data_IF_953078762927
#
_entry.id   IF_953078762927
#
_cell.length_a   1.000
_cell.length_b   1.000
_cell.length_c   1.000
_cell.angle_alpha   90.00
_cell.angle_beta   90.00
_cell.angle_gamma   90.00
#
_symmetry.space_group_name_H-M   'P 1'
#
loop_
_entity.id
_entity.type
_entity.pdbx_description
1 polymer ?
#
# COMPACT_ATOMS: atom_id res chain seq x y z
N UNK A 1 -23.44 -1.53 6.49
CA UNK A 1 -22.25 -0.49 7.22
C UNK A 1 -21.09 -0.50 5.71
N UNK A 2 -20.54 0.18 5.23
CA UNK A 2 -19.76 0.60 4.55
C UNK A 2 -18.17 -0.37 4.43
N UNK A 3 -17.62 -1.36 3.71
CA UNK A 3 -16.50 -1.88 4.06
C UNK A 3 -15.60 -1.83 2.90
N UNK A 4 -15.18 -0.53 2.38
CA UNK A 4 -14.30 -1.07 0.61
C UNK A 4 -13.51 -1.76 1.08
N UNK A 5 -13.88 -2.84 -0.14
CA UNK A 5 -13.20 -3.69 -0.57
C UNK A 5 -12.19 -3.02 -1.81
N UNK A 6 -11.59 -2.77 -0.68
CA UNK A 6 -9.93 -2.49 -1.78
C UNK A 6 -8.91 -3.81 -1.56
N UNK A 7 -9.50 -4.10 -2.61
CA UNK A 7 -8.79 -5.42 -3.28
C UNK A 7 -7.12 -6.34 -2.15
N UNK A 8 -7.98 -7.44 -2.06
CA UNK A 8 -7.66 -8.55 -1.80
C UNK A 8 -5.91 -8.61 -2.08
N UNK A 9 -5.26 -8.69 -0.25
CA UNK A 9 -4.67 -9.36 0.42
C UNK A 9 -3.83 -10.52 -0.36
N UNK A 10 -2.94 -10.22 -1.11
CA UNK A 10 -1.66 -10.17 -2.02
C UNK A 10 -0.82 -9.27 -2.22
N UNK A 11 0.27 -9.70 -1.38
CA UNK A 11 1.58 -8.74 -1.71
C UNK A 11 2.19 -9.38 -2.84
N UNK A 12 0.75 -10.77 -3.73
CA UNK A 12 1.35 -11.01 -4.96
C UNK A 12 0.43 -10.14 -6.41
N UNK A 13 0.07 -9.21 -5.87
CA UNK A 13 -0.75 -8.21 -6.87
C UNK A 13 0.37 -7.33 -8.20
N UNK A 14 1.70 -7.19 -7.70
CA UNK A 14 2.72 -6.17 -7.50
C UNK A 14 2.79 -4.93 -6.98
N UNK A 15 2.09 -5.15 -5.79
CA UNK A 15 2.33 -3.84 -4.58
C UNK A 15 3.64 -3.72 -4.58
N UNK A 16 4.08 -2.58 -4.57
CA UNK A 16 5.62 -2.68 -4.22
C UNK A 16 6.13 -2.10 -2.49
N UNK A 17 4.50 -1.17 -2.17
CA UNK A 17 5.04 -1.13 -0.98
C UNK A 17 3.67 -1.63 0.20
N UNK A 18 3.74 -1.28 1.37
CA UNK A 18 2.67 -1.91 2.07
C UNK A 18 2.28 -0.30 3.31
N UNK A 19 1.33 0.63 3.43
CA UNK A 19 1.59 1.61 4.28
C UNK A 19 1.13 1.39 6.01
N UNK A 20 1.47 2.71 6.90
CA UNK A 20 1.15 2.19 7.65
C UNK A 20 -0.60 2.44 8.40
N UNK A 21 -1.60 2.77 7.46
CA UNK A 21 -2.78 2.61 7.84
C UNK A 21 -3.31 1.27 7.43
N UNK A 22 -2.23 0.33 6.98
CA UNK A 22 -2.56 -1.30 6.28
C UNK A 22 -3.16 -0.88 4.39
N UNK A 23 -3.18 0.19 3.93
CA UNK A 23 -3.29 -0.19 2.88
C UNK A 23 -1.84 -0.29 1.86
N UNK A 24 -1.92 -0.44 0.34
CA UNK A 24 -1.31 -1.03 -0.58
C UNK A 24 -0.53 -0.30 -1.63
N UNK A 25 0.41 0.53 -1.51
CA UNK A 25 0.72 1.19 -2.98
C UNK A 25 1.58 0.18 -3.81
N UNK A 26 1.38 0.33 -5.13
CA UNK A 26 1.90 0.17 -5.95
C UNK A 26 3.19 1.34 -6.99
N UNK A 27 2.89 2.27 -6.78
CA UNK A 27 4.49 3.43 -7.09
C UNK A 27 5.95 2.36 -6.94
N UNK A 28 6.30 2.51 -8.48
CA UNK A 28 7.64 1.90 -8.18
C UNK A 28 8.58 2.77 -8.48
N UNK A 29 8.03 4.18 -8.04
CA UNK A 29 8.78 5.25 -7.34
C UNK A 29 8.62 5.86 -5.86
N UNK A 30 9.71 5.89 -4.97
CA UNK A 30 9.97 5.78 -3.52
C UNK A 30 9.06 7.03 -3.36
N UNK A 31 9.02 8.33 -3.92
CA UNK A 31 8.70 9.69 -3.81
C UNK A 31 6.92 9.76 -4.06
N UNK A 32 6.29 9.83 -2.73
CA UNK A 32 4.66 9.82 -2.58
C UNK A 32 4.22 9.05 -2.30
N UNK A 33 4.80 8.01 -2.34
CA UNK A 33 4.21 6.55 -1.74
C UNK A 33 3.59 6.55 -0.13
N UNK A 34 2.42 6.74 -0.10
CA UNK A 34 1.67 6.24 1.37
C UNK A 34 1.85 7.48 2.09
N UNK A 35 2.35 9.09 1.75
CA UNK A 35 2.42 10.10 2.31
C UNK A 35 1.17 10.89 2.78
N UNK A 36 -0.39 10.49 2.34
CA UNK A 36 -1.40 10.17 2.96
C UNK A 36 -1.43 9.34 3.95
N UNK A 37 -1.01 8.01 4.05
CA UNK A 37 -1.09 7.22 4.88
C UNK A 37 -0.24 6.94 5.76
N UNK A 38 0.50 7.93 6.28
CA UNK A 38 1.71 8.10 7.27
C UNK A 38 2.66 7.69 7.25
N UNK A 39 2.67 6.99 5.97
CA UNK A 39 4.23 6.79 5.22
C UNK A 39 4.01 5.51 5.14
N UNK A 40 5.16 4.84 4.48
CA UNK A 40 5.49 3.20 4.15
C UNK A 40 6.17 2.64 5.66
N UNK A 41 4.78 1.18 5.50
CA UNK A 41 5.27 0.44 6.26
C UNK A 41 6.54 -0.43 6.42
N UNK A 42 6.59 -1.21 4.86
CA UNK A 42 6.92 -2.26 4.52
C UNK A 42 7.30 -1.61 2.76
N UNK A 43 8.46 -2.01 2.70
CA UNK A 43 8.52 -2.37 1.17
C UNK A 43 9.11 -3.41 0.71
N UNK A 44 7.99 -4.04 -0.71
CA UNK A 44 8.52 -5.71 -1.01
C UNK A 44 8.97 -5.16 -2.20
N UNK A 45 10.57 -5.53 -2.33
CA UNK A 45 11.45 -5.68 -3.60
C UNK A 45 10.64 -6.49 -4.47
#
# INVERSE_FOLDING_TARGET
GSGSSGGSGSAGNGATARCNDGTYSYAAHHQGACSHHGGVAVFYR
#
